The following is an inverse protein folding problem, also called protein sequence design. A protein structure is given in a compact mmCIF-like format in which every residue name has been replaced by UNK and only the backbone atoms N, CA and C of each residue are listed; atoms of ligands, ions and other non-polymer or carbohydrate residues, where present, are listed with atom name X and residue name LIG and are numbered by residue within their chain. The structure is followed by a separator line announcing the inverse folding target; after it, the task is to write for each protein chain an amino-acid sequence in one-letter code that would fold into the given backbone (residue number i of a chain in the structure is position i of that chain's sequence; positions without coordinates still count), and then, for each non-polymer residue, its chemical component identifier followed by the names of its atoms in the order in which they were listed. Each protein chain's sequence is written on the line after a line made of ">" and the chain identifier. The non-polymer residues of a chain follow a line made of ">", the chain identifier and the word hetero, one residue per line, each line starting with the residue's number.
data_IF_215290988006
#
_entry.id   IF_215290988006
#
_cell.length_a   1.000
_cell.length_b   1.000
_cell.length_c   1.000
_cell.angle_alpha   90.00
_cell.angle_beta   90.00
_cell.angle_gamma   90.00
#
_symmetry.space_group_name_H-M   'P 1'
#
loop_
_entity.id
_entity.type
_entity.pdbx_description
1 polymer ?
#
# COMPACT_ATOMS: atom_id res chain seq x y z
N UNK A 1 49.82 -10.56 4.88
CA UNK A 1 48.94 -11.09 3.34
C UNK A 1 47.48 -11.63 4.09
N UNK A 2 47.43 -12.19 5.44
CA UNK A 2 46.73 -13.09 5.80
C UNK A 2 45.28 -12.95 6.80
N UNK A 3 45.61 -11.27 7.17
CA UNK A 3 44.45 -11.02 8.03
C UNK A 3 43.33 -10.03 7.28
N UNK A 4 43.94 -9.79 6.00
CA UNK A 4 42.68 -8.88 5.70
C UNK A 4 41.63 -10.02 5.32
N UNK A 5 41.73 -10.91 4.76
CA UNK A 5 40.53 -11.98 4.34
C UNK A 5 39.63 -11.90 5.15
N UNK A 6 40.21 -12.62 6.54
CA UNK A 6 39.25 -12.86 7.53
C UNK A 6 38.16 -12.21 8.52
N UNK A 7 39.11 -10.93 8.26
CA UNK A 7 37.64 -9.85 8.46
C UNK A 7 36.38 -9.30 7.72
N UNK A 8 36.66 -9.59 6.21
CA UNK A 8 35.84 -9.32 5.60
C UNK A 8 34.95 -10.58 5.08
N UNK A 9 35.24 -11.71 5.86
CA UNK A 9 34.03 -12.87 5.54
C UNK A 9 33.21 -13.46 7.04
N UNK A 10 33.71 -12.46 7.70
CA UNK A 10 33.40 -12.49 9.51
C UNK A 10 32.35 -11.21 9.44
N UNK A 11 32.82 -10.09 8.96
CA UNK A 11 31.19 -9.36 8.31
C UNK A 11 30.43 -9.48 7.33
N UNK A 12 30.34 -10.55 6.39
CA UNK A 12 29.49 -10.72 5.50
C UNK A 12 28.86 -11.68 6.11
N UNK A 13 29.24 -12.44 7.22
CA UNK A 13 28.66 -13.53 8.05
C UNK A 13 27.64 -13.05 8.93
N UNK A 14 28.17 -12.11 9.55
CA UNK A 14 27.33 -11.28 10.73
C UNK A 14 26.00 -10.65 9.67
N UNK A 15 26.56 -9.97 8.82
CA UNK A 15 25.30 -9.16 7.62
C UNK A 15 24.03 -10.62 7.54
N UNK A 16 24.42 -11.77 6.77
CA UNK A 16 23.40 -12.54 6.49
C UNK A 16 22.64 -13.30 7.88
N UNK A 17 23.42 -13.46 8.95
CA UNK A 17 22.86 -13.65 10.19
C UNK A 17 21.78 -12.96 11.08
N UNK A 18 21.97 -11.31 10.60
CA UNK A 18 21.10 -10.41 11.34
C UNK A 18 19.85 -10.37 10.45
N UNK A 19 20.28 -10.60 9.21
CA UNK A 19 19.10 -10.69 7.70
C UNK A 19 18.10 -11.47 8.24
N UNK A 20 18.60 -12.72 8.41
CA UNK A 20 17.74 -14.50 9.17
C UNK A 20 17.32 -13.97 9.92
N UNK A 21 18.12 -13.84 11.03
CA UNK A 21 17.05 -13.04 12.63
C UNK A 21 15.76 -12.14 12.36
N UNK A 22 15.84 -10.98 11.61
CA UNK A 22 15.05 -10.07 11.27
C UNK A 22 13.83 -10.79 10.28
N UNK A 23 14.04 -11.86 9.51
CA UNK A 23 12.86 -12.44 8.61
C UNK A 23 12.21 -13.75 9.75
N UNK A 24 12.89 -14.44 10.59
CA UNK A 24 12.53 -15.43 11.49
C UNK A 24 11.89 -14.76 12.74
N UNK A 25 12.14 -13.49 12.78
CA UNK A 25 11.07 -12.98 14.32
C UNK A 25 9.51 -11.99 13.38
N UNK A 26 9.39 -11.81 12.34
CA UNK A 26 8.37 -11.32 11.43
C UNK A 26 7.42 -12.17 11.61
N UNK A 27 6.65 -13.07 11.92
CA UNK A 27 6.14 -14.04 12.28
C UNK A 27 5.82 -14.10 13.64
N UNK A 28 7.06 -13.73 14.58
CA UNK A 28 6.45 -13.92 15.79
C UNK A 28 5.41 -12.83 16.27
N UNK A 29 6.12 -11.64 15.71
CA UNK A 29 5.47 -10.07 16.02
C UNK A 29 4.26 -9.90 15.98
N UNK A 30 4.25 -10.44 14.21
CA UNK A 30 2.64 -9.99 13.62
C UNK A 30 1.64 -11.22 14.30
N UNK A 31 2.21 -11.98 15.04
CA UNK A 31 1.45 -12.82 16.11
C UNK A 31 0.96 -12.48 17.15
N UNK A 32 1.64 -11.64 17.79
CA UNK A 32 1.48 -10.94 19.01
C UNK A 32 0.41 -10.31 18.40
N UNK A 33 0.60 -9.37 17.35
CA UNK A 33 0.01 -8.22 17.32
C UNK A 33 -1.84 -8.74 16.68
N UNK A 34 -1.93 -9.98 16.16
CA UNK A 34 -3.04 -10.36 15.99
C UNK A 34 -3.32 -11.39 16.82
N UNK A 35 -2.83 -11.72 17.69
CA UNK A 35 -3.37 -12.34 19.28
C UNK A 35 -4.18 -11.65 19.72
N UNK A 36 -4.04 -10.33 20.12
CA UNK A 36 -4.93 -9.28 21.35
C UNK A 36 -6.07 -8.72 20.21
N UNK A 37 -5.79 -9.12 18.85
CA UNK A 37 -7.33 -8.47 17.97
C UNK A 37 -8.76 -9.64 18.32
N UNK A 38 -9.68 -8.94 19.02
CA UNK A 38 -11.03 -10.01 18.61
C UNK A 38 -10.98 -10.20 17.13
N UNK A 39 -11.28 -11.78 17.00
CA UNK A 39 -11.32 -12.14 15.20
C UNK A 39 -12.83 -11.44 15.20
N UNK A 40 -12.92 -10.83 14.01
CA UNK A 40 -14.18 -10.34 13.29
C UNK A 40 -14.49 -12.15 12.18
N UNK A 41 -15.57 -11.19 11.71
CA UNK A 41 -16.38 -12.20 10.78
C UNK A 41 -15.11 -11.90 9.32
N UNK A 42 -14.77 -12.98 8.65
CA UNK A 42 -13.76 -12.55 7.49
C UNK A 42 -13.51 -13.80 6.73
N UNK A 43 -14.09 -13.73 5.35
CA UNK A 43 -14.06 -14.68 4.55
C UNK A 43 -12.72 -14.28 3.61
N UNK A 44 -12.14 -15.47 2.78
CA UNK A 44 -11.35 -15.82 1.57
C UNK A 44 -11.90 -15.83 0.62
N UNK A 45 -11.27 -15.06 -0.49
CA UNK A 45 -12.12 -15.41 -2.00
C UNK A 45 -10.56 -15.38 -2.54
N UNK A 46 -10.49 -16.37 -3.99
CA UNK A 46 -9.90 -15.86 -4.78
C UNK A 46 -10.21 -14.81 -5.86
N UNK A 47 -9.27 -14.37 -6.52
CA UNK A 47 -9.51 -12.87 -7.03
C UNK A 47 -8.74 -13.23 -8.46
N UNK A 48 -7.76 -14.05 -8.62
CA UNK A 48 -7.05 -14.75 -9.82
C UNK A 48 -6.72 -16.19 -9.27
N UNK A 49 -7.79 -17.38 -10.30
CA UNK A 49 -7.29 -18.23 -10.30
C UNK A 49 -6.33 -18.84 -11.31
N UNK A 50 -5.84 -18.16 -12.30
CA UNK A 50 -4.74 -18.87 -12.96
C UNK A 50 -3.46 -18.56 -12.30
N UNK A 51 -3.12 -17.58 -11.03
CA UNK A 51 -2.46 -17.17 -10.41
C UNK A 51 -2.25 -17.44 -9.42
N UNK A 52 -3.20 -18.15 -8.67
CA UNK A 52 -3.64 -18.38 -7.34
C UNK A 52 -3.44 -17.72 -6.44
N UNK A 53 -4.07 -16.29 -6.94
CA UNK A 53 -3.66 -15.51 -5.92
C UNK A 53 -5.48 -15.04 -5.19
N UNK A 54 -5.88 -15.09 -4.03
CA UNK A 54 -6.11 -15.07 -2.81
C UNK A 54 -6.77 -13.41 -2.43
N UNK A 55 -7.23 -13.02 -1.64
CA UNK A 55 -7.66 -11.79 -0.94
C UNK A 55 -8.65 -12.57 0.61
N UNK A 56 -7.99 -11.60 1.96
CA UNK A 56 -9.00 -11.63 2.74
C UNK A 56 -9.79 -10.36 2.75
N UNK A 57 -11.51 -10.96 3.33
CA UNK A 57 -12.19 -9.52 3.28
C UNK A 57 -12.79 -9.22 4.58
N UNK A 58 -12.77 -8.39 5.35
CA UNK A 58 -13.48 -7.78 6.43
C UNK A 58 -14.72 -6.95 6.24
N UNK A 59 -15.44 -7.39 6.78
CA UNK A 59 -16.56 -6.70 5.94
C UNK A 59 -17.17 -5.52 7.16
N UNK A 60 -17.34 -4.50 7.11
CA UNK A 60 -18.02 -3.19 7.51
C UNK A 60 -18.91 -3.45 8.89
N UNK A 61 -18.36 -3.82 10.26
CA UNK A 61 -19.39 -3.50 11.17
C UNK A 61 -19.71 -2.09 11.47
N UNK A 62 -21.03 -2.49 12.21
CA UNK A 62 -21.91 -1.35 12.60
C UNK A 62 -22.27 -0.13 11.47
N UNK A 63 -22.06 -0.37 10.09
CA UNK A 63 -22.54 0.51 8.92
C UNK A 63 -24.13 0.57 8.60
N UNK A 64 -23.92 1.79 8.92
CA UNK A 64 -25.37 2.22 8.57
C UNK A 64 -25.89 2.04 6.81
N UNK A 65 -25.21 1.69 6.16
CA UNK A 65 -25.64 1.83 4.63
C UNK A 65 -24.24 1.31 4.15
N UNK A 66 -24.23 1.39 2.51
CA UNK A 66 -23.35 0.89 2.46
C UNK A 66 -21.52 1.94 2.32
N UNK A 67 -20.56 0.98 3.03
CA UNK A 67 -19.94 1.66 3.36
C UNK A 67 -18.52 2.05 2.68
N UNK A 68 -17.93 2.73 2.94
CA UNK A 68 -16.37 2.80 2.35
C UNK A 68 -15.46 1.68 2.32
N UNK A 69 -14.76 1.73 1.34
CA UNK A 69 -13.97 0.40 1.06
C UNK A 69 -12.28 0.73 0.74
N UNK A 70 -11.74 -0.22 1.68
CA UNK A 70 -10.06 -0.33 1.16
C UNK A 70 -9.42 -1.27 1.17
N UNK A 71 -9.12 -1.40 0.11
CA UNK A 71 -7.90 -2.31 -0.37
C UNK A 71 -6.64 -2.09 0.09
N UNK A 72 -6.13 -2.71 0.92
CA UNK A 72 -5.18 -2.83 1.70
C UNK A 72 -3.83 -3.75 1.38
N UNK A 73 -2.89 -3.10 0.85
CA UNK A 73 -1.59 -3.74 0.61
C UNK A 73 -0.80 -3.50 1.53
N UNK A 74 -0.15 -4.59 1.70
CA UNK A 74 1.02 -4.92 2.99
C UNK A 74 2.29 -4.69 2.57
N UNK A 75 3.09 -4.73 3.70
CA UNK A 75 4.83 -4.30 3.19
C UNK A 75 5.08 -5.84 3.17
N UNK A 76 6.97 -5.32 3.26
CA UNK A 76 7.30 -6.98 3.40
C UNK A 76 8.82 -6.75 2.22
N UNK A 77 8.79 -5.43 1.42
CA UNK A 77 10.00 -5.52 0.77
C UNK A 77 9.97 -6.00 -0.51
N UNK A 78 8.58 -5.94 -1.02
CA UNK A 78 8.37 -6.91 -1.79
C UNK A 78 8.90 -8.30 -2.09
N UNK A 79 9.36 -8.87 -1.60
CA UNK A 79 10.04 -9.85 -1.20
C UNK A 79 9.28 -10.94 0.10
N UNK A 80 8.51 -10.34 1.11
CA UNK A 80 8.34 -11.40 1.95
C UNK A 80 6.65 -10.53 2.03
N UNK A 81 6.06 -10.84 3.69
CA UNK A 81 4.61 -10.57 4.06
C UNK A 81 3.37 -11.79 3.57
N UNK A 82 2.70 -11.41 4.21
CA UNK A 82 1.50 -12.25 3.86
C UNK A 82 0.08 -11.36 4.35
N UNK A 83 -0.73 -11.51 3.88
CA UNK A 83 -2.22 -10.86 4.25
C UNK A 83 -2.42 -11.43 5.27
N UNK A 84 -2.44 -12.31 5.93
CA UNK A 84 -2.46 -12.52 7.47
C UNK A 84 -1.89 -11.79 8.54
N UNK A 85 -1.02 -11.48 8.28
CA UNK A 85 0.20 -10.78 9.05
C UNK A 85 -0.51 -9.54 9.38
N UNK A 86 -1.66 -8.93 8.37
CA UNK A 86 -1.75 -7.59 8.72
C UNK A 86 -3.63 -7.68 8.70
N UNK A 87 -4.09 -8.65 9.40
CA UNK A 87 -5.38 -8.87 10.09
C UNK A 87 -5.96 -7.85 10.77
N UNK A 88 -4.79 -7.42 11.94
CA UNK A 88 -4.69 -6.45 13.21
C UNK A 88 -5.14 -5.32 12.34
N UNK A 89 -5.07 -4.55 10.84
CA UNK A 89 -5.42 -3.52 10.30
C UNK A 89 -7.17 -3.40 9.65
N UNK A 90 -7.31 -5.41 9.06
CA UNK A 90 -8.34 -5.62 8.68
C UNK A 90 -9.40 -5.47 9.67
N UNK A 91 -9.26 -5.98 10.93
CA UNK A 91 -10.33 -5.48 12.06
C UNK A 91 -10.38 -4.29 12.73
N UNK A 92 -9.28 -3.50 12.63
CA UNK A 92 -9.25 -2.44 13.27
C UNK A 92 -10.47 -1.29 12.49
N UNK A 93 -10.00 -1.29 10.96
CA UNK A 93 -10.85 -0.72 10.42
C UNK A 93 -12.73 -0.78 10.30
N UNK A 94 -12.30 -2.62 10.12
CA UNK A 94 -13.91 -3.11 10.12
C UNK A 94 -14.52 -2.86 10.83
N UNK A 95 -13.86 -2.66 12.63
CA UNK A 95 -14.95 -2.65 13.48
C UNK A 95 -14.98 -0.68 13.43
N UNK A 96 -14.76 -0.24 12.81
CA UNK A 96 -14.80 1.47 12.25
C UNK A 96 -15.93 1.61 11.02
N UNK A 97 -16.65 0.56 10.52
CA UNK A 97 -17.15 0.71 9.57
C UNK A 97 -16.86 1.16 8.00
N UNK A 98 -15.94 0.31 7.83
CA UNK A 98 -14.91 0.17 6.62
C UNK A 98 -14.82 -1.02 6.09
N UNK A 99 -15.55 -1.36 4.85
CA UNK A 99 -15.02 -2.76 4.24
C UNK A 99 -13.51 -3.36 3.86
N UNK A 100 -13.06 -3.89 4.43
CA UNK A 100 -11.40 -4.09 4.24
C UNK A 100 -11.07 -4.76 3.15
N UNK A 101 -10.55 -5.30 2.24
CA UNK A 101 -10.12 -6.18 1.50
C UNK A 101 -8.52 -6.43 1.19
N UNK A 102 -7.82 -7.24 1.60
CA UNK A 102 -6.41 -7.69 1.81
C UNK A 102 -5.11 -8.41 0.75
N UNK A 103 -5.05 -8.22 -0.43
CA UNK A 103 -4.57 -9.07 -1.53
C UNK A 103 -3.44 -9.75 -1.08
N UNK A 104 -3.17 -11.17 -1.36
CA UNK A 104 -1.86 -11.26 -2.08
C UNK A 104 -1.73 -10.52 -3.15
N UNK A 105 -0.34 -10.66 -3.20
CA UNK A 105 0.53 -10.25 -4.33
C UNK A 105 1.96 -10.96 -4.53
N UNK A 106 1.76 -11.72 -6.21
CA UNK A 106 3.14 -11.97 -6.28
C UNK A 106 4.50 -11.39 -5.71
N UNK A 107 5.80 -11.89 -5.73
CA UNK A 107 6.78 -11.81 -4.68
C UNK A 107 8.10 -11.97 -5.66
N UNK A 108 9.22 -11.06 -5.25
CA UNK A 108 10.45 -11.26 -5.86
C UNK A 108 11.08 -12.55 -4.61
N UNK A 109 12.18 -13.24 -5.10
CA UNK A 109 12.52 -13.71 -6.63
C UNK A 109 12.40 -13.70 -7.36
N UNK A 110 10.83 -14.70 -7.48
CA UNK A 110 10.20 -15.46 -8.03
C UNK A 110 9.22 -15.13 -9.49
N UNK A 111 8.84 -13.33 -8.87
CA UNK A 111 8.39 -12.43 -9.74
C UNK A 111 8.76 -10.89 -8.92
N UNK A 112 9.68 -10.65 -10.37
CA UNK A 112 10.17 -9.12 -10.18
C UNK A 112 9.02 -7.92 -10.54
N UNK A 113 9.51 -6.77 -10.54
CA UNK A 113 8.81 -5.86 -11.00
C UNK A 113 8.05 -6.05 -12.31
N UNK A 114 7.64 -5.74 -13.22
CA UNK A 114 6.20 -5.11 -12.39
C UNK A 114 5.15 -5.92 -12.23
N UNK A 115 5.39 -7.32 -11.74
CA UNK A 115 4.49 -8.32 -11.74
C UNK A 115 3.24 -8.55 -10.78
N UNK A 116 3.92 -7.39 -9.61
CA UNK A 116 3.11 -7.25 -8.24
C UNK A 116 2.43 -6.27 -8.40
N UNK A 117 2.65 -5.22 -9.56
CA UNK A 117 1.37 -4.35 -10.07
C UNK A 117 0.21 -4.67 -10.41
N UNK A 118 0.71 -5.60 -11.62
CA UNK A 118 -0.43 -6.44 -12.51
C UNK A 118 -1.46 -6.71 -11.69
N UNK A 119 -0.77 -7.49 -10.32
CA UNK A 119 -1.79 -8.34 -9.44
C UNK A 119 -2.36 -7.33 -8.46
N UNK A 120 -1.73 -6.38 -8.10
CA UNK A 120 -2.59 -5.13 -7.44
C UNK A 120 -4.11 -4.08 -8.03
N UNK A 121 -3.30 -4.18 -9.42
CA UNK A 121 -4.45 -3.62 -10.16
C UNK A 121 -5.48 -4.76 -10.79
N UNK A 122 -5.37 -6.34 -10.40
CA UNK A 122 -6.51 -7.39 -10.69
C UNK A 122 -7.22 -6.92 -9.72
N UNK A 123 -6.46 -7.63 -8.25
CA UNK A 123 -7.37 -6.84 -6.70
C UNK A 123 -8.40 -5.79 -6.83
N UNK A 124 -7.58 -4.55 -7.04
CA UNK A 124 -8.12 -3.44 -7.23
C UNK A 124 -9.85 -3.62 -8.06
N UNK A 125 -9.43 -3.59 -9.47
CA UNK A 125 -10.77 -4.13 -9.93
C UNK A 125 -11.55 -4.98 -9.76
N UNK A 126 -10.83 -6.17 -9.02
CA UNK A 126 -11.98 -7.29 -8.40
C UNK A 126 -12.49 -6.17 -7.43
N UNK A 127 -12.47 -5.68 -6.63
CA UNK A 127 -12.93 -5.04 -5.27
C UNK A 127 -13.78 -4.26 -6.17
N UNK A 128 -13.57 -2.93 -6.92
CA UNK A 128 -14.29 -2.39 -7.41
C UNK A 128 -15.62 -2.88 -7.81
N UNK A 129 -15.69 -3.77 -8.57
CA UNK A 129 -16.77 -4.91 -9.33
C UNK A 129 -17.77 -5.45 -8.27
N UNK A 130 -17.19 -5.70 -7.32
CA UNK A 130 -17.72 -6.78 -5.66
C UNK A 130 -17.85 -6.08 -4.98
N UNK A 131 -17.48 -4.10 -4.67
CA UNK A 131 -18.01 -3.40 -3.82
C UNK A 131 -19.55 -3.19 -3.60
N UNK A 132 -20.05 -3.25 -4.05
CA UNK A 132 -21.88 -3.43 -3.18
C UNK A 132 -22.28 -4.87 -3.33
N UNK A 133 -21.72 -5.88 -3.61
CA UNK A 133 -21.85 -7.58 -2.75
C UNK A 133 -21.18 -7.10 -1.03
N UNK A 134 -20.13 -6.62 -1.06
CA UNK A 134 -19.19 -6.60 0.12
C UNK A 134 -20.04 -5.75 1.09
N UNK A 135 -21.15 -5.26 0.73
CA UNK A 135 -21.92 -4.14 1.57
C UNK A 135 -21.05 -2.52 1.33
N UNK A 136 -20.27 -2.76 0.77
CA UNK A 136 -19.56 -1.68 0.46
C UNK A 136 -20.02 -0.54 -0.77
N UNK A 137 -19.83 0.84 -0.85
CA UNK A 137 -19.96 1.72 -1.65
C UNK A 137 -18.94 1.82 -3.14
N UNK A 138 -19.48 1.70 -4.13
CA UNK A 138 -18.32 1.41 -5.33
C UNK A 138 -17.67 2.68 -5.55
N UNK A 139 -18.26 3.67 -5.52
CA UNK A 139 -17.99 5.31 -5.71
C UNK A 139 -16.93 5.96 -4.02
N UNK A 140 -16.56 4.70 -2.96
CA UNK A 140 -15.85 5.13 -1.99
C UNK A 140 -14.56 3.87 -1.89
N UNK A 141 -14.23 3.71 -2.94
CA UNK A 141 -13.12 2.69 -3.12
C UNK A 141 -11.69 3.17 -3.14
N UNK A 142 -10.80 3.17 -1.80
CA UNK A 142 -9.87 3.33 -1.68
C UNK A 142 -9.00 2.03 -1.78
N UNK A 143 -7.43 3.00 -1.90
CA UNK A 143 -6.39 1.88 -2.22
C UNK A 143 -5.59 2.25 -0.88
N UNK A 144 -4.57 1.54 -0.14
CA UNK A 144 -4.22 2.16 0.90
C UNK A 144 -2.69 0.42 1.10
N UNK A 145 -1.68 1.23 1.62
CA UNK A 145 -0.70 0.57 1.83
C UNK A 145 0.49 0.67 2.96
N UNK A 146 1.35 0.03 3.06
CA UNK A 146 1.96 0.04 4.33
C UNK A 146 3.93 -0.35 3.54
N UNK A 147 4.59 0.85 3.74
CA UNK A 147 5.84 0.24 3.35
C UNK A 147 6.07 -0.02 1.63
N UNK A 148 6.59 -1.53 1.25
CA UNK A 148 6.22 -1.86 -0.49
C UNK A 148 4.91 -1.88 -0.70
N UNK A 149 3.66 -2.52 0.82
CA UNK A 149 2.44 -1.81 -0.05
C UNK A 149 1.61 -0.25 -0.19
N UNK A 150 2.54 0.79 0.31
CA UNK A 150 2.28 1.77 0.40
C UNK A 150 2.86 2.68 -1.12
N UNK A 151 4.16 2.26 -1.30
CA UNK A 151 4.58 1.84 -2.89
C UNK A 151 3.82 1.58 -4.01
N UNK A 152 3.15 0.35 -3.78
CA UNK A 152 2.02 -0.27 -5.13
C UNK A 152 1.07 0.71 -4.95
N UNK A 153 0.08 0.94 -3.49
CA UNK A 153 -0.74 1.93 -3.76
C UNK A 153 -1.09 3.45 -4.78
N UNK A 154 0.55 3.84 -4.19
CA UNK A 154 0.79 5.16 -4.84
C UNK A 154 1.13 4.97 -6.30
N UNK A 155 1.68 4.46 -6.76
CA UNK A 155 2.08 3.45 -7.90
C UNK A 155 0.39 2.85 -8.76
N UNK A 156 -0.36 2.57 -8.43
CA UNK A 156 -1.82 2.48 -8.79
C UNK A 156 -2.43 3.89 -9.31
N UNK A 157 -2.09 4.68 -7.93
CA UNK A 157 -2.88 6.12 -8.77
C UNK A 157 -2.08 6.97 -9.29
N UNK A 158 -0.91 6.90 -9.42
CA UNK A 158 -0.41 8.16 -10.51
C UNK A 158 0.17 7.16 -11.79
N UNK A 159 0.31 5.83 -12.21
CA UNK A 159 0.44 5.05 -13.18
C UNK A 159 -0.53 4.61 -13.64
N UNK A 160 -1.44 5.58 -14.37
CA UNK A 160 -2.89 5.44 -14.77
C UNK A 160 -2.63 3.75 -15.84
N UNK A 161 -1.43 3.46 -16.33
CA UNK A 161 -1.40 2.49 -17.57
C UNK A 161 -1.74 0.99 -16.70
N UNK A 162 -1.31 0.85 -15.44
CA UNK A 162 -1.88 -0.63 -14.48
C UNK A 162 -3.40 -1.12 -14.40
N UNK A 163 -4.34 -0.14 -14.57
CA UNK A 163 -5.81 0.04 -13.92
C UNK A 163 -6.26 0.21 -15.51
N UNK A 164 -5.64 0.75 -15.96
CA UNK A 164 -6.23 0.89 -17.24
C UNK A 164 -6.24 -0.51 -18.33
N UNK A 165 -5.41 -1.52 -18.14
CA UNK A 165 -5.34 -2.66 -18.33
C UNK A 165 -6.53 -3.73 -17.98
N UNK A 166 -7.06 -3.39 -17.06
CA UNK A 166 -8.28 -3.71 -16.22
C UNK A 166 -9.64 -3.08 -15.96
N UNK A 167 -9.56 -2.25 -17.25
CA UNK A 167 -11.09 -1.05 -17.74
C UNK A 167 -11.19 -0.44 -16.52
N UNK A 168 -10.41 0.01 -15.72
CA UNK A 168 -10.26 1.40 -14.67
C UNK A 168 -9.52 2.43 -14.71
N UNK A 169 -10.50 3.27 -14.45
CA UNK A 169 -9.66 4.73 -14.61
C UNK A 169 -8.96 5.09 -13.09
N UNK A 170 -8.50 5.67 -13.48
CA UNK A 170 -7.71 6.11 -12.12
C UNK A 170 -8.58 6.67 -10.71
N UNK A 171 -8.97 7.52 -11.50
CA UNK A 171 -10.59 8.52 -10.99
C UNK A 171 -11.75 7.71 -10.33
N UNK A 172 -11.35 6.42 -10.51
CA UNK A 172 -12.61 5.42 -9.51
C UNK A 172 -12.47 5.80 -8.35
N UNK A 173 -11.55 5.73 -8.42
CA UNK A 173 -10.59 5.78 -6.99
C UNK A 173 -10.82 6.64 -6.60
N UNK A 174 -11.60 6.38 -4.93
CA UNK A 174 -11.59 7.48 -4.47
C UNK A 174 -10.64 8.67 -3.27
N UNK A 175 -9.58 7.79 -3.60
CA UNK A 175 -8.47 7.84 -3.12
C UNK A 175 -7.49 7.11 -2.68
N UNK A 176 -5.81 7.14 -2.60
CA UNK A 176 -4.99 6.51 -2.59
C UNK A 176 -4.37 7.04 -0.54
N UNK A 177 -4.16 5.77 -0.07
CA UNK A 177 -3.48 6.10 1.31
C UNK A 177 -2.34 5.53 1.54
N UNK A 178 -0.71 6.42 1.29
CA UNK A 178 0.29 5.74 1.36
C UNK A 178 0.95 6.29 2.86
N UNK A 179 1.30 4.94 3.55
CA UNK A 179 1.62 4.75 4.87
C UNK A 179 3.30 4.16 4.88
N UNK A 180 4.06 5.07 5.09
CA UNK A 180 5.94 5.04 5.02
C UNK A 180 6.07 4.26 3.65
N UNK A 181 5.56 4.56 2.47
CA UNK A 181 6.31 4.02 1.31
C UNK A 181 7.02 4.75 0.70
N UNK A 182 7.75 3.85 -0.16
CA UNK A 182 9.20 4.39 -0.83
C UNK A 182 8.42 4.97 -2.26
N UNK A 183 8.57 6.23 -2.59
CA UNK A 183 8.22 6.40 -4.15
C UNK A 183 8.90 7.59 -4.73
N UNK A 184 10.31 7.88 -4.05
CA UNK A 184 11.28 8.47 -5.07
C UNK A 184 12.55 8.15 -3.64
N UNK A 185 13.07 6.45 -4.62
CA UNK A 185 14.02 5.92 -3.83
C UNK A 185 15.56 5.84 -4.88
N UNK A 186 15.50 6.82 -5.82
CA UNK A 186 16.82 6.01 -6.92
C UNK A 186 17.95 7.06 -6.35
N UNK A 187 19.05 6.43 -6.23
CA UNK A 187 19.36 4.95 -7.02
C UNK A 187 19.16 3.81 -5.94
N UNK A 188 18.63 2.83 -7.13
CA UNK A 188 18.71 1.62 -5.59
C UNK A 188 20.33 1.22 -5.81
N UNK A 189 20.30 0.77 -4.36
CA UNK A 189 21.50 0.44 -4.04
C UNK A 189 22.13 -0.61 -3.30
N UNK A 190 20.77 -0.77 -2.01
CA UNK A 190 21.03 -2.51 -1.58
C UNK A 190 20.55 -3.64 -2.97
N UNK A 191 21.07 -4.63 -2.90
CA UNK A 191 21.54 -5.63 -3.80
C UNK A 191 20.42 -6.04 -3.70
N UNK A 192 19.32 -6.84 -2.69
CA UNK A 192 18.06 -7.37 -2.96
C UNK A 192 17.13 -6.68 -3.52
N UNK A 193 17.07 -5.12 -3.42
CA UNK A 193 15.99 -4.36 -3.84
C UNK A 193 16.18 -4.13 -4.86
N UNK A 194 17.36 -4.22 -5.62
CA UNK A 194 17.76 -4.44 -7.10
C UNK A 194 17.63 -5.30 -8.03
N UNK A 195 17.37 -6.75 -6.80
CA UNK A 195 16.95 -7.69 -7.69
C UNK A 195 15.10 -7.49 -8.22
N UNK A 196 14.50 -7.02 -7.34
CA UNK A 196 12.68 -6.80 -7.53
C UNK A 196 12.67 -6.08 -8.92
N UNK A 197 13.48 -4.93 -8.93
CA UNK A 197 13.42 -3.75 -9.68
C UNK A 197 14.07 -4.27 -11.17
N UNK A 198 14.96 -5.27 -11.41
CA UNK A 198 15.57 -6.06 -12.58
C UNK A 198 16.49 -4.77 -12.95
N UNK A 199 16.66 -4.36 -13.98
CA UNK A 199 17.91 -3.47 -15.03
C UNK A 199 17.74 -2.10 -14.24
N UNK A 200 18.64 -1.37 -14.35
CA UNK A 200 19.13 0.45 -13.89
C UNK A 200 18.58 0.57 -14.47
N UNK A 201 18.73 0.50 -15.77
CA UNK A 201 17.61 1.85 -17.17
C UNK A 201 15.84 1.84 -17.31
N UNK A 202 15.36 0.83 -16.15
CA UNK A 202 13.98 0.50 -15.99
C UNK A 202 13.82 0.81 -14.50
N UNK A 203 14.64 1.16 -13.28
CA UNK A 203 14.16 1.76 -12.56
C UNK A 203 13.66 2.64 -12.55
N UNK A 204 13.49 3.71 -13.10
CA UNK A 204 12.26 4.84 -13.41
C UNK A 204 10.95 4.79 -13.05
N UNK A 205 10.68 3.65 -13.90
CA UNK A 205 9.00 2.88 -14.15
C UNK A 205 8.70 2.84 -12.97
N UNK A 206 9.34 2.44 -11.50
CA UNK A 206 9.12 2.26 -10.41
C UNK A 206 9.34 3.01 -9.34
N UNK A 207 9.11 4.17 -10.19
CA UNK A 207 8.76 5.38 -8.79
C UNK A 207 7.67 5.88 -9.35
N UNK A 208 6.47 6.05 -8.16
CA UNK A 208 5.45 6.89 -8.37
C UNK A 208 6.15 8.35 -8.40
N UNK A 209 6.92 8.75 -7.94
CA UNK A 209 6.54 10.61 -8.48
C UNK A 209 7.17 10.89 -10.20
N UNK A 210 7.37 10.18 -10.73
CA UNK A 210 7.72 9.88 -12.07
C UNK A 210 6.52 10.16 -12.68
N UNK A 211 5.12 9.91 -12.50
CA UNK A 211 3.90 9.63 -13.32
C UNK A 211 2.60 10.24 -13.01
N UNK A 212 3.13 11.36 -11.78
CA UNK A 212 2.32 12.20 -11.22
C UNK A 212 2.08 13.37 -12.70
N UNK A 213 0.90 13.30 -13.37
CA UNK A 213 0.59 14.11 -14.47
C UNK A 213 -0.67 14.86 -14.06
N UNK A 214 -1.46 14.92 -12.99
CA UNK A 214 -2.72 15.75 -13.17
C UNK A 214 -4.11 14.98 -13.26
N UNK A 215 -3.66 13.39 -13.02
CA UNK A 215 -5.25 12.74 -13.67
C UNK A 215 -5.36 11.70 -12.28
N UNK A 216 -4.66 12.00 -10.73
CA UNK A 216 -4.50 11.64 -9.79
C UNK A 216 -6.04 11.84 -9.07
N UNK A 217 -6.42 10.40 -8.80
CA UNK A 217 -6.82 10.67 -7.24
C UNK A 217 -6.66 11.32 -5.96
N UNK A 218 -6.97 12.01 -4.77
CA UNK A 218 -6.93 12.85 -3.43
C UNK A 218 -5.93 11.49 -2.94
N UNK A 219 -5.02 12.29 -2.44
CA UNK A 219 -4.00 11.42 -1.52
C UNK A 219 -3.98 11.85 -0.44
N UNK A 220 -3.61 10.26 0.52
CA UNK A 220 -3.16 10.90 2.23
C UNK A 220 -1.99 9.98 2.55
N UNK A 221 -0.68 10.79 2.96
CA UNK A 221 0.44 10.16 2.88
C UNK A 221 1.08 10.61 4.33
N UNK A 222 1.22 9.26 5.31
CA UNK A 222 1.37 9.53 6.51
C UNK A 222 2.85 8.83 6.53
N UNK A 223 3.85 9.63 7.31
CA UNK A 223 5.07 9.35 7.23
C UNK A 223 5.71 9.29 8.83
N UNK A 224 6.45 8.53 9.16
CA UNK A 224 7.03 8.82 10.82
C UNK A 224 8.36 9.31 10.23
N UNK A 225 8.30 10.25 11.68
CA UNK A 225 9.35 11.36 11.32
C UNK A 225 11.12 10.35 11.68
N UNK A 226 11.03 9.71 12.46
CA UNK A 226 12.25 9.01 12.59
C UNK A 226 12.16 7.72 11.93
N UNK A 227 11.55 7.46 11.23
CA UNK A 227 12.39 6.24 9.78
C UNK A 227 13.23 6.44 9.34
N UNK A 228 13.27 5.18 9.42
CA UNK A 228 15.36 5.09 8.99
C UNK A 228 15.47 3.85 8.21
N UNK A 229 14.24 3.55 7.86
CA UNK A 229 14.11 2.23 6.60
C UNK A 229 13.28 2.71 5.05
N UNK A 230 12.31 3.90 5.52
CA UNK A 230 12.07 4.32 3.68
C UNK A 230 12.14 5.63 4.68
N UNK A 231 13.46 6.40 4.08
CA UNK A 231 13.07 8.19 4.57
C UNK A 231 11.91 9.08 4.16
N UNK A 232 11.47 10.06 5.43
CA UNK A 232 10.26 10.67 5.08
C UNK A 232 10.48 11.46 3.70
N UNK A 233 11.40 11.94 3.94
CA UNK A 233 11.68 12.62 2.50
C UNK A 233 10.92 11.80 0.76
N UNK A 234 10.41 11.02 0.83
CA UNK A 234 9.51 10.07 -0.44
C UNK A 234 8.13 10.70 0.01
N UNK A 235 7.74 10.73 1.08
CA UNK A 235 6.08 10.90 0.97
C UNK A 235 6.59 12.88 0.76
N UNK A 236 7.36 13.38 1.42
CA UNK A 236 7.27 14.96 1.07
C UNK A 236 7.71 15.16 -0.77
N UNK A 237 8.57 14.03 -1.32
CA UNK A 237 8.77 14.48 -2.71
C UNK A 237 7.62 14.23 -3.45
N UNK A 238 6.78 13.14 -3.06
CA UNK A 238 5.51 12.76 -3.52
C UNK A 238 4.44 13.66 -3.68
N UNK A 239 4.17 14.18 -1.93
CA UNK A 239 3.40 15.47 -1.60
C UNK A 239 3.79 16.60 -2.47
N UNK A 240 5.19 17.15 -2.85
CA UNK A 240 5.73 18.68 -3.30
C UNK A 240 5.21 18.16 -5.13
N UNK A 241 5.30 16.98 -5.93
CA UNK A 241 4.43 16.21 -6.55
C UNK A 241 3.37 16.74 -7.57
N UNK A 242 2.76 16.29 -6.50
CA UNK A 242 0.93 16.24 -6.28
C UNK A 242 0.83 17.53 -6.34
N UNK A 243 1.32 18.78 -5.84
CA UNK A 243 0.51 20.32 -5.50
C UNK A 243 1.34 20.63 -7.16
N UNK A 244 2.29 20.39 -7.15
CA UNK A 244 2.89 21.31 -8.39
C UNK A 244 1.72 20.36 -9.73
N UNK A 245 0.88 19.42 -9.65
CA UNK A 245 0.24 19.52 -10.46
C UNK A 245 -1.22 19.54 -10.09
N UNK A 246 -1.60 20.56 -9.10
CA UNK A 246 -2.72 21.00 -8.24
C UNK A 246 -3.97 19.67 -7.69
N UNK A 247 -3.20 18.99 -7.94
CA UNK A 247 -3.78 17.33 -6.96
C UNK A 247 -3.83 17.61 -5.65
N UNK A 248 -5.22 17.38 -5.25
CA UNK A 248 -5.84 16.98 -3.44
C UNK A 248 -4.60 16.16 -3.27
N UNK A 249 -3.53 16.01 -2.00
CA UNK A 249 -2.83 15.64 -1.10
C UNK A 249 -2.68 16.05 0.36
N UNK A 250 -3.01 15.31 1.05
CA UNK A 250 -2.64 15.20 2.76
C UNK A 250 -1.09 14.65 3.32
N UNK A 251 -0.59 15.62 3.16
CA UNK A 251 0.91 15.30 4.29
C UNK A 251 0.86 14.76 5.90
N UNK A 252 1.57 14.05 5.86
CA UNK A 252 1.16 14.17 7.30
C UNK A 252 2.40 13.76 7.97
N UNK A 253 3.50 13.99 8.65
CA UNK A 253 4.81 13.44 9.43
C UNK A 253 4.67 13.11 10.59
N UNK A 254 4.61 12.18 11.21
CA UNK A 254 4.13 11.92 12.56
C UNK A 254 5.65 11.60 13.48
N UNK A 255 5.63 12.92 14.47
CA UNK A 255 6.82 12.79 14.74
C UNK A 255 7.10 11.93 15.67
N UNK A 256 8.74 11.54 15.91
CA UNK A 256 9.11 10.23 16.88
C UNK A 256 8.78 8.74 16.54
N UNK A 257 8.17 8.46 15.46
CA UNK A 257 7.65 7.30 14.79
C UNK A 257 8.42 7.41 13.97
N UNK A 258 9.03 5.78 14.17
CA UNK A 258 9.52 4.84 12.91
C UNK A 258 8.01 4.23 11.93
N UNK A 259 9.35 3.20 11.04
CA UNK A 259 8.67 2.40 9.85
C UNK A 259 7.50 2.04 10.34
N UNK A 260 8.03 0.97 11.22
CA UNK A 260 6.71 0.17 11.85
C UNK A 260 5.62 0.65 12.75
N UNK A 261 6.44 1.86 13.64
CA UNK A 261 5.51 2.42 14.72
C UNK A 261 4.35 2.86 14.19
N UNK A 262 4.32 3.38 12.68
CA UNK A 262 3.35 4.30 12.62
C UNK A 262 2.25 3.27 11.91
N UNK A 263 2.27 1.83 10.98
CA UNK A 263 0.98 1.08 10.77
C UNK A 263 0.67 0.04 12.07
N UNK A 264 1.57 -0.16 13.44
CA UNK A 264 0.90 -0.56 14.52
C UNK A 264 -0.28 0.60 15.78
N UNK A 265 -0.19 1.88 14.89
CA UNK A 265 -1.50 2.13 14.96
C UNK A 265 -3.02 2.55 15.04
N UNK A 266 -2.83 1.31 13.62
CA UNK A 266 -3.51 0.63 14.06
C UNK A 266 -4.08 -0.43 14.78
N UNK A 267 -3.24 -1.21 15.71
CA UNK A 267 -3.61 -2.18 16.79
C UNK A 267 -3.70 -0.75 18.05
N UNK A 268 -3.03 0.33 18.54
CA UNK A 268 -3.21 1.27 19.59
C UNK A 268 -2.48 2.18 19.09
N UNK A 269 -3.70 3.69 19.19
CA UNK A 269 -3.26 4.40 19.17
C UNK A 269 -1.99 5.75 19.62
N UNK A 270 -1.94 4.27 20.58
CA UNK A 270 -0.28 5.06 21.70
C UNK A 270 1.09 4.81 20.52
N UNK A 271 0.75 4.04 19.39
CA UNK A 271 1.99 4.00 18.68
C UNK A 271 1.69 5.30 17.08
N UNK A 272 0.73 5.27 17.16
CA UNK A 272 0.62 6.64 15.85
C UNK A 272 -0.87 7.26 16.04
N UNK A 273 -1.58 8.02 14.99
CA UNK A 273 -2.70 8.37 15.01
C UNK A 273 -3.09 8.08 14.02
N UNK A 274 -2.64 7.26 13.22
CA UNK A 274 -2.74 6.74 11.63
C UNK A 274 -4.52 5.83 11.67
N UNK A 275 -4.35 5.37 12.45
CA UNK A 275 -5.90 4.91 12.26
C UNK A 275 -7.02 6.23 12.18
N UNK A 276 -7.16 6.73 13.19
CA UNK A 276 -8.20 7.40 13.54
C UNK A 276 -8.09 8.86 12.22
N UNK A 277 -6.29 9.28 11.68
CA UNK A 277 -6.37 10.31 10.39
C UNK A 277 -6.93 9.58 9.15
N UNK A 278 -6.57 8.06 9.23
CA UNK A 278 -7.15 7.85 7.83
C UNK A 278 -8.69 7.48 7.99
N UNK A 279 -9.31 7.29 8.92
CA UNK A 279 -11.14 7.31 9.37
C UNK A 279 -11.57 8.65 9.02
N UNK A 280 -11.08 9.57 9.49
CA UNK A 280 -11.30 10.82 9.51
C UNK A 280 -11.43 11.41 7.76
N UNK A 281 -10.05 10.71 7.10
CA UNK A 281 -10.07 11.32 5.88
C UNK A 281 -11.15 10.32 4.81
N UNK A 282 -10.75 9.55 5.28
CA UNK A 282 -11.68 8.30 4.40
C UNK A 282 -13.54 8.66 4.16
N UNK A 283 -13.65 9.48 5.67
CA UNK A 283 -14.78 9.92 5.86
C UNK A 283 -15.38 11.82 5.51
N UNK A 284 -14.26 12.11 4.72
CA UNK A 284 -14.47 13.58 3.71
C UNK A 284 -15.32 12.98 3.13
N UNK A 285 -16.41 13.61 2.54
CA UNK A 285 -17.04 13.05 1.23
C UNK A 285 -15.90 13.02 -0.24
N UNK A 286 -15.92 12.72 -1.49
CA UNK A 286 -14.74 12.67 -1.96
C UNK A 286 -15.02 13.69 -3.09
N UNK A 287 -13.94 14.45 -3.00
CA UNK A 287 -14.05 15.85 -4.07
C UNK A 287 -14.33 15.57 -5.55
N UNK A 288 -16.22 15.31 -5.60
CA UNK A 288 -16.08 14.95 -6.63
C UNK A 288 -15.89 16.82 -7.64
N UNK A 289 -14.96 16.29 -8.25
CA UNK A 289 -14.73 17.39 -10.00
C UNK A 289 -15.98 16.58 -10.11
N UNK A 290 -16.95 17.85 -10.07
CA UNK A 290 -17.96 17.97 -10.91
C UNK A 290 -17.82 17.07 -12.26
N UNK A 291 -18.14 16.09 -12.39
CA UNK A 291 -18.20 15.36 -14.08
C UNK A 291 -19.09 15.87 -15.05
N UNK A 292 -18.76 17.01 -15.65
CA UNK A 292 -19.60 17.74 -16.67
C UNK A 292 -20.17 16.47 -17.60
N UNK A 293 -21.22 16.34 -17.91
CA UNK A 293 -21.95 14.87 -17.90
C UNK A 293 -22.40 15.43 -19.45
N UNK A 294 -22.04 16.71 -19.66
CA UNK A 294 -22.98 17.65 -20.93
C UNK A 294 -22.08 17.38 -21.86
N UNK A 295 -21.26 16.53 -22.48
CA UNK A 295 -20.74 16.48 -23.80
C UNK A 295 -21.49 15.99 -24.88
N UNK A 296 -22.25 16.01 -25.71
CA UNK A 296 -23.28 15.42 -27.10
C UNK A 296 -21.88 14.80 -27.84
N UNK A 297 -21.45 13.35 -27.89
CA UNK A 297 -20.89 13.02 -28.96
C UNK A 297 -21.62 13.23 -30.22
N UNK A 298 -20.90 14.40 -31.02
CA UNK A 298 -20.70 14.94 -32.39
C UNK A 298 -20.42 13.70 -33.47
N UNK A 299 -21.15 13.04 -33.28
CA UNK A 299 -21.34 12.12 -34.84
C UNK A 299 -20.72 12.88 -36.16
N UNK A 300 -19.63 12.57 -36.74
CA UNK A 300 -19.82 12.38 -38.06
C UNK A 300 -18.40 11.77 -38.78
#
# INVERSE_FOLDING_TARGET
>A
MTRSLFTARLGALLSGVAGLLLTACQPAYFRVLNASVEPGISSTRVYDVERGLSLDIYPARNARGPAPVVVFFYGGSWQGGRREYYRFVGEALSARGVVVVIPDYRKAPQFVFPAFMHDAASATAWTLSHAAELGGDPARVHVMGHSAGGHIAALLGTDSTYLARRNVRTRQLAGVIGLAGPYDFLPITDPSIKQVFGAEKDWPQSQPVNFVDGDEPPFLLMHGGSDKRVWPMNSEHLAARLKDHHEPVTLRIVEHTGHIGLVNGFYSPRFSPVLEETLAWIGQAPVTAALDVSAPVSGE
#
